data_IF_337390752198
#
_entry.id   IF_337390752198
#
_cell.length_a   1.000
_cell.length_b   1.000
_cell.length_c   1.000
_cell.angle_alpha   90.00
_cell.angle_beta   90.00
_cell.angle_gamma   90.00
#
_symmetry.space_group_name_H-M   'P 1'
#
loop_
_entity.id
_entity.type
_entity.pdbx_description
1 polymer ?
#
# COMPACT_ATOMS: atom_id res chain seq x y z
N UNK A 1 -2.50 -14.20 11.55
CA UNK A 1 -2.66 -13.16 10.25
C UNK A 1 -1.54 -12.17 10.41
N UNK A 2 -1.60 -12.04 8.93
CA UNK A 2 0.11 -10.59 8.92
C UNK A 2 -0.47 -9.32 9.51
N UNK A 3 0.41 -8.72 10.06
CA UNK A 3 0.48 -7.19 10.30
C UNK A 3 0.56 -6.44 9.15
N UNK A 4 1.21 -6.77 8.35
CA UNK A 4 1.60 -6.00 7.24
C UNK A 4 0.67 -6.32 6.21
N UNK A 5 0.26 -5.04 5.51
CA UNK A 5 -0.66 -5.12 4.12
C UNK A 5 0.30 -6.06 3.03
N UNK A 6 -0.71 -6.63 2.48
CA UNK A 6 -0.33 -7.45 1.49
C UNK A 6 0.25 -6.87 0.38
N UNK A 7 1.16 -6.51 -0.43
CA UNK A 7 1.87 -6.45 -1.78
C UNK A 7 1.10 -6.59 -2.73
N UNK A 8 0.56 -5.68 -3.60
CA UNK A 8 0.06 -5.98 -5.24
C UNK A 8 -1.85 -5.88 -4.50
N UNK A 9 -1.98 -6.42 -5.93
CA UNK A 9 -3.40 -6.29 -5.92
C UNK A 9 -4.15 -4.90 -6.39
N UNK A 10 -3.26 -4.11 -7.46
CA UNK A 10 -3.07 -3.07 -8.23
C UNK A 10 -4.34 -3.37 -9.10
N UNK A 11 -3.90 -4.55 -9.60
CA UNK A 11 -4.90 -5.26 -11.17
C UNK A 11 -6.31 -5.15 -10.50
N UNK A 12 -6.94 -5.34 -9.68
CA UNK A 12 -8.24 -5.20 -9.07
C UNK A 12 -8.84 -3.82 -8.43
N UNK A 13 -7.67 -2.78 -8.60
CA UNK A 13 -8.56 -1.59 -8.12
C UNK A 13 -8.53 -0.64 -9.51
N UNK A 14 -10.19 0.10 -9.16
CA UNK A 14 -10.47 0.65 -9.57
C UNK A 14 -9.79 1.44 -10.97
N UNK A 15 -8.82 2.31 -10.01
CA UNK A 15 -7.92 3.14 -10.40
C UNK A 15 -6.97 2.82 -11.49
N UNK A 16 -6.41 1.76 -11.25
CA UNK A 16 -5.33 0.73 -11.70
C UNK A 16 -6.09 1.00 -13.45
N UNK A 17 -7.56 0.10 -13.13
CA UNK A 17 -8.40 -0.20 -14.30
C UNK A 17 -8.64 0.80 -15.38
N UNK A 18 -9.33 1.54 -14.65
CA UNK A 18 -9.43 2.96 -15.27
C UNK A 18 -8.54 3.73 -16.05
N UNK A 19 -7.24 3.47 -15.22
CA UNK A 19 -5.77 3.98 -15.98
C UNK A 19 -5.51 3.44 -17.14
N UNK A 20 -5.59 2.02 -17.51
CA UNK A 20 -5.42 1.09 -18.46
C UNK A 20 -6.23 1.43 -19.18
N UNK A 21 -7.55 1.70 -19.21
CA UNK A 21 -8.59 2.40 -20.30
C UNK A 21 -7.89 3.53 -20.41
N UNK A 22 -7.53 4.54 -20.10
CA UNK A 22 -7.09 5.66 -20.43
C UNK A 22 -5.68 5.42 -21.28
N UNK A 23 -4.80 4.36 -20.91
CA UNK A 23 -3.58 3.92 -21.83
C UNK A 23 -3.69 3.65 -23.21
N UNK A 24 -4.48 2.67 -22.88
CA UNK A 24 -5.39 2.20 -24.43
C UNK A 24 -5.78 3.07 -25.64
N UNK A 25 -6.21 3.89 -25.34
CA UNK A 25 -7.67 4.70 -25.70
C UNK A 25 -6.46 5.80 -26.03
N UNK A 26 -5.67 6.33 -25.34
CA UNK A 26 -4.32 7.05 -25.71
C UNK A 26 -4.11 7.00 -26.53
N UNK A 27 -2.86 5.76 -26.45
CA UNK A 27 -2.64 5.53 -27.47
C UNK A 27 -2.66 5.42 -28.65
N UNK A 28 -4.04 4.62 -29.02
CA UNK A 28 -5.08 4.62 -30.33
C UNK A 28 -5.62 5.87 -30.95
N UNK A 29 -6.00 7.07 -29.65
CA UNK A 29 -5.96 8.19 -30.18
C UNK A 29 -5.10 8.74 -31.00
N UNK A 30 -3.90 8.48 -30.18
CA UNK A 30 -2.96 9.46 -30.83
C UNK A 30 -2.34 8.84 -32.35
N UNK A 31 -2.25 6.95 -32.61
CA UNK A 31 -2.26 6.58 -33.82
C UNK A 31 -3.26 7.10 -35.12
N UNK A 32 -3.99 7.53 -34.80
CA UNK A 32 -5.41 7.67 -35.31
C UNK A 32 -5.83 9.38 -35.80
N UNK A 33 -5.55 10.42 -34.78
CA UNK A 33 -5.99 11.54 -35.06
C UNK A 33 -4.72 12.20 -35.24
N UNK A 34 -3.42 12.46 -34.26
CA UNK A 34 -2.24 12.91 -34.59
C UNK A 34 -0.92 12.91 -35.73
N UNK A 35 -0.13 13.75 -36.19
CA UNK A 35 0.88 13.23 -36.34
C UNK A 35 2.00 12.46 -35.31
N UNK A 36 2.05 10.89 -36.03
CA UNK A 36 3.68 10.05 -35.68
C UNK A 36 4.72 10.89 -35.01
N UNK A 37 5.26 12.26 -36.13
CA UNK A 37 6.63 12.58 -35.42
C UNK A 37 5.73 14.05 -34.58
N UNK A 38 4.65 14.13 -34.26
CA UNK A 38 4.76 15.26 -33.05
C UNK A 38 5.15 14.92 -31.79
N UNK A 39 6.31 15.86 -31.16
CA UNK A 39 6.24 15.47 -30.25
C UNK A 39 5.20 15.31 -28.87
N UNK A 40 4.09 16.01 -29.00
CA UNK A 40 2.79 15.87 -28.02
C UNK A 40 2.32 14.31 -28.17
N UNK A 41 2.62 13.75 -28.83
CA UNK A 41 2.31 12.07 -28.95
C UNK A 41 2.95 11.36 -27.99
N UNK A 42 4.38 11.75 -28.18
CA UNK A 42 4.83 10.92 -26.95
C UNK A 42 4.84 11.31 -25.82
N UNK A 43 4.35 12.93 -25.34
CA UNK A 43 3.73 13.33 -24.04
C UNK A 43 2.47 12.72 -24.03
N UNK A 44 1.44 12.70 -24.12
CA UNK A 44 0.35 12.01 -24.10
C UNK A 44 0.68 10.31 -23.91
N UNK A 45 1.47 10.31 -24.70
CA UNK A 45 1.57 8.35 -24.34
C UNK A 45 2.68 8.14 -23.35
N UNK A 46 3.50 9.39 -22.81
CA UNK A 46 4.32 8.18 -21.45
C UNK A 46 3.43 9.18 -20.31
N UNK A 47 2.57 10.46 -20.38
CA UNK A 47 1.54 10.49 -19.57
C UNK A 47 0.62 9.78 -19.23
N UNK A 48 0.05 9.27 -19.81
CA UNK A 48 -1.15 7.77 -19.98
C UNK A 48 -0.12 6.74 -19.30
N UNK A 49 1.09 6.21 -19.86
CA UNK A 49 1.89 4.95 -19.13
C UNK A 49 2.18 5.51 -17.90
N UNK A 50 2.62 6.70 -17.54
CA UNK A 50 2.96 6.84 -16.21
C UNK A 50 2.25 6.94 -15.16
N UNK A 51 0.70 7.73 -15.34
CA UNK A 51 -0.24 7.62 -14.52
C UNK A 51 -0.42 5.96 -14.23
N UNK A 52 -0.85 5.01 -15.04
CA UNK A 52 -1.13 4.06 -15.05
C UNK A 52 -0.22 3.37 -14.43
N UNK A 53 1.62 3.40 -14.51
CA UNK A 53 2.67 2.81 -13.83
C UNK A 53 2.56 3.06 -12.27
N UNK A 54 2.64 4.50 -12.18
CA UNK A 54 2.77 4.84 -10.86
C UNK A 54 1.63 4.74 -9.76
N UNK A 55 0.53 4.01 -10.05
CA UNK A 55 -0.33 3.30 -9.34
C UNK A 55 -0.26 1.82 -9.01
N UNK A 56 0.43 1.36 -9.84
CA UNK A 56 1.22 -0.17 -9.81
C UNK A 56 1.87 0.00 -8.83
N UNK A 57 2.95 0.62 -8.79
CA UNK A 57 4.05 1.00 -8.50
C UNK A 57 3.77 1.18 -6.61
N UNK A 58 2.85 2.31 -6.79
CA UNK A 58 2.31 2.60 -4.87
C UNK A 58 2.17 1.87 -4.50
N UNK A 59 0.72 0.80 -5.26
CA UNK A 59 0.18 -0.67 -4.46
C UNK A 59 1.43 -1.28 -4.23
N UNK A 60 2.56 -1.83 -4.77
CA UNK A 60 3.45 -2.34 -4.22
C UNK A 60 4.45 -2.20 -3.56
N UNK A 61 4.42 -0.77 -3.29
CA UNK A 61 5.29 0.19 -2.07
C UNK A 61 4.50 -0.09 -1.05
N UNK A 62 3.25 -0.01 -1.25
CA UNK A 62 2.14 0.07 0.08
C UNK A 62 2.66 -0.81 1.16
N UNK A 63 3.29 -1.80 0.90
CA UNK A 63 3.69 -3.23 2.23
C UNK A 63 5.06 -3.02 2.23
N UNK A 64 5.95 -1.92 2.00
CA UNK A 64 6.81 -1.52 3.03
C UNK A 64 7.32 -0.28 3.48
N UNK A 65 6.30 0.90 2.20
CA UNK A 65 6.95 2.27 3.08
C UNK A 65 5.21 3.42 2.26
N UNK A 66 4.85 3.60 3.19
CA UNK A 66 2.98 4.53 3.05
C UNK A 66 3.85 5.63 2.42
N UNK A 67 5.03 6.18 2.44
CA UNK A 67 5.16 7.72 2.15
C UNK A 67 5.50 7.37 0.63
N UNK A 68 6.06 6.09 0.17
CA UNK A 68 7.03 5.98 -0.90
C UNK A 68 5.26 5.82 -1.77
N UNK A 69 4.56 4.71 -0.95
CA UNK A 69 2.79 4.66 -1.83
C UNK A 69 2.47 6.16 -1.70
N UNK A 70 2.34 6.97 -1.09
CA UNK A 70 1.29 8.33 -1.24
C UNK A 70 2.38 9.37 -2.18
N UNK A 71 3.70 9.18 -2.60
CA UNK A 71 4.80 9.73 -3.04
C UNK A 71 4.03 8.88 -4.60
N UNK A 72 3.74 7.91 -4.50
CA UNK A 72 3.70 7.72 -6.19
C UNK A 72 2.15 7.79 -6.76
N UNK A 73 1.40 7.77 -5.96
CA UNK A 73 0.12 8.10 -6.14
C UNK A 73 0.00 9.23 -6.23
N UNK A 74 0.40 10.61 -5.70
CA UNK A 74 0.44 11.20 -6.48
C UNK A 74 1.12 11.84 -7.89
N UNK A 75 1.73 10.98 -7.98
CA UNK A 75 2.88 11.06 -9.21
C UNK A 75 2.00 10.71 -10.28
N UNK A 76 1.43 10.04 -10.28
CA UNK A 76 0.20 9.28 -10.91
C UNK A 76 -0.84 10.50 -10.98
N UNK A 77 -1.79 10.99 -10.10
CA UNK A 77 -2.49 12.01 -10.51
C UNK A 77 -1.69 13.05 -11.38
N UNK A 78 -1.00 13.60 -10.64
CA UNK A 78 0.27 14.62 -11.74
C UNK A 78 0.36 14.21 -12.99
N UNK A 79 0.66 13.20 -13.34
CA UNK A 79 0.59 12.39 -15.05
C UNK A 79 -0.59 12.26 -15.82
N UNK A 80 -1.26 11.90 -14.72
CA UNK A 80 -2.63 11.99 -15.53
C UNK A 80 -3.47 13.35 -15.66
N UNK A 81 -2.92 14.38 -15.10
CA UNK A 81 -3.70 15.96 -15.03
C UNK A 81 -2.78 16.51 -16.33
N UNK A 82 -1.40 16.45 -16.43
CA UNK A 82 -0.88 16.86 -17.96
C UNK A 82 -1.78 15.99 -18.67
N UNK A 83 -2.05 15.05 -18.89
CA UNK A 83 -2.90 14.16 -19.82
C UNK A 83 -4.35 14.89 -20.37
N UNK A 84 -4.59 15.70 -19.17
CA UNK A 84 -5.96 15.86 -19.43
C UNK A 84 -6.20 17.23 -19.95
N UNK A 85 -4.86 18.08 -19.28
CA UNK A 85 -4.58 19.60 -20.42
C UNK A 85 -4.34 19.28 -22.25
N UNK A 86 -3.56 18.03 -21.77
CA UNK A 86 -3.20 17.63 -23.30
C UNK A 86 -4.44 17.47 -24.15
N UNK A 87 -5.66 16.98 -24.02
CA UNK A 87 -7.16 17.09 -24.72
C UNK A 87 -7.22 17.46 -24.41
N UNK A 88 -7.36 19.03 -23.22
CA UNK A 88 -8.11 20.10 -23.14
C UNK A 88 -7.83 20.77 -24.36
N UNK A 89 -6.46 20.85 -24.60
CA UNK A 89 -5.62 21.72 -25.96
C UNK A 89 -6.11 21.31 -27.11
N UNK A 90 -6.12 20.05 -26.91
CA UNK A 90 -6.41 19.56 -28.49
C UNK A 90 -8.14 19.90 -28.88
N UNK A 91 -8.89 19.67 -28.15
CA UNK A 91 -10.13 20.32 -28.19
C UNK A 91 -10.18 21.93 -29.07
N UNK A 92 -9.57 22.90 -28.33
CA UNK A 92 -8.94 24.34 -28.20
C UNK A 92 -8.39 24.51 -29.33
N UNK A 93 -7.56 24.02 -29.82
CA UNK A 93 -6.62 24.50 -30.49
C UNK A 93 -7.60 24.01 -32.33
N UNK A 94 -8.25 22.79 -32.00
CA UNK A 94 -9.25 22.48 -33.52
C UNK A 94 -10.25 23.43 -32.83
N UNK A 95 -10.67 24.09 -32.37
CA UNK A 95 -11.76 24.54 -32.15
C UNK A 95 -12.98 24.03 -31.99
N UNK A 96 -13.14 22.74 -31.31
CA UNK A 96 -14.18 21.43 -30.95
C UNK A 96 -14.58 21.59 -29.59
N UNK A 97 -15.92 21.57 -29.50
CA UNK A 97 -16.67 21.67 -28.26
C UNK A 97 -15.86 20.66 -27.27
N UNK A 98 -15.52 21.25 -26.50
CA UNK A 98 -15.91 20.23 -24.79
C UNK A 98 -16.97 20.25 -24.45
N UNK A 99 -16.96 18.80 -23.43
CA UNK A 99 -18.16 18.82 -23.15
C UNK A 99 -18.27 19.37 -21.77
N UNK A 100 -19.93 20.00 -21.28
CA UNK A 100 -20.22 20.61 -20.09
C UNK A 100 -20.50 19.44 -19.18
N UNK A 101 -20.33 19.46 -17.53
CA UNK A 101 -20.56 18.38 -16.88
C UNK A 101 -21.47 17.80 -17.15
N UNK A 102 -23.00 18.49 -17.03
CA UNK A 102 -24.04 18.38 -17.41
C UNK A 102 -24.69 17.99 -18.39
N UNK A 103 -23.76 17.61 -19.92
CA UNK A 103 -24.34 17.14 -21.02
C UNK A 103 -24.25 15.85 -20.72
N UNK A 104 -25.26 15.61 -21.91
CA UNK A 104 -25.96 13.59 -21.80
C UNK A 104 -24.91 13.00 -21.68
N UNK A 105 -23.70 13.02 -23.12
CA UNK A 105 -22.82 11.97 -23.45
C UNK A 105 -21.68 12.04 -21.92
N UNK A 106 -21.21 13.49 -21.35
CA UNK A 106 -20.65 12.96 -20.51
C UNK A 106 -21.09 12.54 -19.12
N UNK A 107 -22.60 12.91 -19.21
CA UNK A 107 -22.99 12.03 -17.83
C UNK A 107 -23.33 10.48 -18.18
N UNK A 108 -23.42 9.96 -19.44
CA UNK A 108 -23.23 8.67 -19.56
C UNK A 108 -22.14 7.81 -19.61
N UNK A 109 -21.21 8.61 -19.84
CA UNK A 109 -19.64 7.81 -19.69
C UNK A 109 -19.51 7.62 -18.31
N UNK A 110 -20.08 9.10 -17.14
CA UNK A 110 -19.88 8.69 -15.99
C UNK A 110 -20.18 7.60 -14.78
N UNK A 111 -21.47 7.51 -15.68
CA UNK A 111 -22.29 6.16 -15.85
C UNK A 111 -22.06 5.06 -15.52
N UNK A 112 -21.26 4.40 -16.25
CA UNK A 112 -21.25 3.25 -17.20
C UNK A 112 -20.90 2.15 -15.56
N UNK A 113 -19.96 2.52 -14.67
CA UNK A 113 -20.01 1.85 -13.68
C UNK A 113 -21.50 1.39 -12.63
N UNK A 114 -22.28 2.47 -13.00
CA UNK A 114 -23.39 2.67 -11.73
C UNK A 114 -24.66 1.49 -12.63
N UNK A 115 -24.49 1.98 -14.22
CA UNK A 115 -25.43 1.42 -14.98
C UNK A 115 -24.73 -0.01 -15.09
N UNK A 116 -23.63 -0.78 -15.14
CA UNK A 116 -23.16 -1.90 -15.23
C UNK A 116 -23.65 -2.62 -13.68
N UNK A 117 -23.47 -2.13 -12.95
CA UNK A 117 -24.01 -2.46 -11.13
C UNK A 117 -25.93 -2.82 -11.18
N UNK A 118 -26.49 -1.69 -11.95
CA UNK A 118 -27.98 -1.79 -12.22
C UNK A 118 -28.21 -2.95 -13.47
N UNK A 119 -27.71 -3.07 -14.17
CA UNK A 119 -27.73 -4.23 -15.20
C UNK A 119 -27.82 -6.00 -15.10
N UNK A 120 -26.94 -6.28 -13.53
CA UNK A 120 -27.14 -7.34 -12.91
C UNK A 120 -28.63 -7.76 -12.38
N UNK A 121 -28.94 -8.92 -13.55
CA UNK A 121 -30.12 -9.05 -13.19
C UNK A 121 -30.55 -10.24 -11.77
N UNK A 122 -29.26 -10.61 -11.71
CA UNK A 122 -28.59 -11.41 -10.41
C UNK A 122 -28.36 -11.04 -9.35
N UNK A 123 -28.79 -10.63 -7.77
CA UNK A 123 -28.23 -9.73 -7.14
C UNK A 123 -27.46 -10.73 -6.55
N UNK A 124 -27.41 -12.00 -5.89
CA UNK A 124 -26.39 -13.03 -6.32
C UNK A 124 -24.86 -12.94 -6.75
N UNK A 125 -24.89 -12.67 -7.82
CA UNK A 125 -23.83 -12.69 -9.01
C UNK A 125 -23.00 -11.24 -8.44
N UNK A 126 -21.68 -11.85 -7.19
CA UNK A 126 -20.92 -10.49 -7.04
C UNK A 126 -20.00 -9.71 -8.21
N UNK A 127 -20.74 -10.38 -9.12
CA UNK A 127 -19.43 -9.89 -10.47
C UNK A 127 -18.74 -8.53 -10.32
N UNK A 128 -17.91 -7.69 -9.84
CA UNK A 128 -17.66 -6.23 -10.00
C UNK A 128 -16.69 -5.76 -11.02
N UNK A 129 -17.05 -4.91 -11.30
CA UNK A 129 -16.19 -3.76 -12.66
C UNK A 129 -15.12 -4.63 -12.59
N UNK A 130 -14.41 -4.66 -11.49
CA UNK A 130 -13.14 -5.01 -10.84
C UNK A 130 -12.67 -6.36 -11.28
N UNK A 131 -13.62 -7.24 -11.69
CA UNK A 131 -13.66 -8.96 -12.04
C UNK A 131 -13.77 -8.80 -13.53
N UNK A 132 -13.70 -7.94 -14.36
CA UNK A 132 -13.94 -7.77 -15.79
C UNK A 132 -12.13 -7.94 -16.38
N UNK A 133 -12.37 -8.57 -17.48
CA UNK A 133 -10.89 -8.68 -18.46
C UNK A 133 -11.12 -7.31 -18.96
N UNK A 134 -9.95 -6.65 -19.38
CA UNK A 134 -9.29 -5.49 -20.38
C UNK A 134 -10.70 -5.29 -21.14
N UNK A 135 -11.11 -6.44 -22.37
CA UNK A 135 -11.79 -6.37 -23.12
C UNK A 135 -13.11 -6.05 -22.78
N UNK A 136 -13.80 -6.76 -21.73
CA UNK A 136 -15.17 -6.51 -21.49
C UNK A 136 -15.16 -5.11 -20.86
N UNK A 137 -14.12 -4.99 -20.20
CA UNK A 137 -13.98 -3.15 -19.91
C UNK A 137 -14.17 -2.56 -20.59
N UNK A 138 -12.86 -2.62 -21.56
CA UNK A 138 -13.23 -1.72 -22.63
C UNK A 138 -15.14 -1.54 -24.06
N UNK A 139 -15.55 -2.70 -23.79
CA UNK A 139 -16.77 -2.71 -24.32
C UNK A 139 -17.72 -1.92 -24.01
N UNK A 140 -17.71 -1.98 -22.47
CA UNK A 140 -18.46 -0.49 -21.77
C UNK A 140 -18.23 0.56 -22.36
N UNK A 141 -17.22 0.73 -22.71
CA UNK A 141 -16.90 2.50 -23.07
C UNK A 141 -16.30 2.66 -25.00
N UNK A 142 -16.78 1.44 -25.32
CA UNK A 142 -16.89 1.56 -26.90
C UNK A 142 -17.67 2.48 -27.65
N UNK A 143 -18.85 2.86 -27.05
CA UNK A 143 -19.45 3.82 -27.88
C UNK A 143 -18.40 5.22 -28.21
N UNK A 144 -18.07 5.21 -27.25
CA UNK A 144 -17.66 6.78 -26.97
C UNK A 144 -15.81 6.64 -27.27
N UNK A 145 -15.16 5.70 -27.13
CA UNK A 145 -13.83 5.06 -27.26
C UNK A 145 -13.64 4.59 -28.98
N UNK A 146 -14.14 4.01 -29.16
CA UNK A 146 -14.13 3.76 -30.93
C UNK A 146 -15.16 4.59 -31.88
N UNK A 147 -15.22 5.81 -31.32
CA UNK A 147 -16.26 6.73 -32.19
C UNK A 147 -15.30 7.05 -33.54
N UNK A 148 -15.67 7.73 -34.41
CA UNK A 148 -15.10 8.08 -35.74
C UNK A 148 -14.34 9.57 -35.41
N UNK A 149 -15.48 10.48 -34.32
CA UNK A 149 -15.31 11.86 -34.11
C UNK A 149 -13.98 11.71 -33.50
N UNK A 150 -13.18 12.44 -33.37
CA UNK A 150 -11.88 12.40 -32.57
C UNK A 150 -12.39 13.49 -31.72
N UNK A 151 -13.25 14.69 -31.54
CA UNK A 151 -13.57 15.40 -30.57
C UNK A 151 -14.74 14.56 -29.06
N UNK A 152 -15.45 13.61 -29.33
CA UNK A 152 -16.20 12.44 -29.20
C UNK A 152 -15.66 11.32 -28.41
N UNK A 153 -14.40 11.31 -28.39
CA UNK A 153 -13.46 10.37 -27.86
C UNK A 153 -12.30 11.39 -27.50
N UNK A 154 -11.84 12.40 -27.23
CA UNK A 154 -11.26 13.67 -26.37
C UNK A 154 -12.11 13.57 -25.55
N UNK A 155 -13.16 13.92 -25.40
CA UNK A 155 -14.30 14.36 -24.67
C UNK A 155 -14.10 13.17 -23.72
N UNK A 156 -14.72 11.91 -24.11
CA UNK A 156 -14.90 10.81 -23.11
C UNK A 156 -13.31 10.21 -22.72
N UNK A 157 -12.79 10.52 -22.43
CA UNK A 157 -11.05 10.31 -22.16
C UNK A 157 -10.83 11.26 -21.16
N UNK A 158 -11.14 12.90 -20.97
CA UNK A 158 -11.18 14.10 -20.43
C UNK A 158 -12.27 13.39 -18.98
N UNK A 159 -13.88 12.87 -19.34
CA UNK A 159 -14.53 12.26 -18.73
C UNK A 159 -13.34 11.39 -17.64
N UNK A 160 -13.08 10.08 -18.01
CA UNK A 160 -12.23 9.32 -17.44
C UNK A 160 -11.15 9.55 -16.75
N UNK A 161 -10.23 10.42 -17.11
CA UNK A 161 -9.73 11.37 -16.55
C UNK A 161 -9.72 11.90 -15.28
N UNK A 162 -10.81 12.59 -15.32
CA UNK A 162 -11.14 13.36 -14.22
C UNK A 162 -11.76 12.06 -13.25
N UNK A 163 -12.40 11.11 -13.43
CA UNK A 163 -12.79 9.75 -12.56
C UNK A 163 -11.86 9.19 -12.20
N UNK A 164 -11.00 9.01 -12.83
CA UNK A 164 -9.69 8.48 -12.53
C UNK A 164 -9.14 9.40 -11.33
N UNK A 165 -8.94 10.69 -11.69
CA UNK A 165 -8.28 11.43 -10.36
C UNK A 165 -8.99 11.32 -9.20
N UNK A 166 -10.28 11.50 -9.35
CA UNK A 166 -11.39 11.44 -8.07
C UNK A 166 -11.28 9.83 -7.76
N UNK A 167 -10.85 8.68 -8.22
CA UNK A 167 -10.18 7.72 -7.17
C UNK A 167 -9.39 7.76 -6.67
N UNK A 168 -8.09 8.25 -7.29
CA UNK A 168 -6.85 8.44 -7.11
C UNK A 168 -6.41 9.55 -5.65
N UNK A 169 -7.44 10.86 -5.70
CA UNK A 169 -7.85 11.12 -4.37
C UNK A 169 -8.50 10.41 -2.96
N UNK A 170 -9.69 9.68 -3.66
CA UNK A 170 -9.84 8.89 -2.08
C UNK A 170 -8.92 8.07 -1.69
N UNK A 171 -8.13 7.65 -2.80
CA UNK A 171 -6.83 6.66 -2.31
C UNK A 171 -5.72 7.16 -1.58
N UNK A 172 -5.52 8.09 -2.13
CA UNK A 172 -4.55 9.31 -1.29
C UNK A 172 -5.16 9.86 0.07
N UNK A 173 -6.33 9.60 -0.02
CA UNK A 173 -6.93 10.48 1.63
C UNK A 173 -6.83 9.33 2.42
N UNK A 174 -7.60 7.50 1.90
CA UNK A 174 -7.54 6.45 2.68
C UNK A 174 -5.88 6.91 3.15
N UNK A 175 -4.92 6.20 2.09
CA UNK A 175 -3.49 5.91 2.75
C UNK A 175 -3.06 7.06 3.54
N UNK A 176 -3.32 8.12 3.71
CA UNK A 176 -2.94 9.92 4.58
C UNK A 176 -3.49 9.30 5.77
N UNK A 177 -4.43 8.82 5.98
CA UNK A 177 -5.32 8.48 7.26
C UNK A 177 -4.50 7.18 7.67
N UNK A 178 -4.52 5.88 7.01
CA UNK A 178 -3.75 4.92 7.19
C UNK A 178 -2.10 5.44 8.15
N UNK A 179 -1.65 5.91 7.16
CA UNK A 179 -0.39 6.15 7.69
C UNK A 179 -1.12 7.23 9.15
N UNK A 180 -1.53 8.14 9.39
CA UNK A 180 -1.46 8.58 10.52
C UNK A 180 -1.99 7.86 11.60
N UNK A 181 -3.01 7.00 11.48
CA UNK A 181 -3.33 6.31 12.79
C UNK A 181 -2.29 5.00 13.19
N UNK A 182 -1.48 4.37 11.61
CA UNK A 182 -1.14 2.96 11.99
C UNK A 182 0.44 3.28 12.27
N UNK A 183 0.64 4.55 11.77
CA UNK A 183 2.34 5.19 11.70
C UNK A 183 3.14 4.34 10.67
N UNK A 184 4.11 4.88 10.38
CA UNK A 184 5.07 4.35 9.10
C UNK A 184 5.51 2.57 8.97
N UNK A 185 5.79 1.88 8.22
CA UNK A 185 6.50 0.99 8.11
C UNK A 185 7.68 0.45 8.83
N UNK A 186 8.31 1.14 9.43
CA UNK A 186 9.66 1.69 10.31
C UNK A 186 9.28 1.60 11.85
N UNK A 187 7.81 2.21 12.19
CA UNK A 187 7.11 2.18 13.44
C UNK A 187 6.30 1.01 13.61
N UNK A 188 5.89 0.33 12.44
CA UNK A 188 4.88 -0.51 12.97
C UNK A 188 6.07 -2.31 13.27
N UNK A 189 6.85 -2.04 12.53
CA UNK A 189 7.94 -2.99 12.53
C UNK A 189 9.19 -2.86 13.65
N UNK A 190 8.84 -1.84 14.13
CA UNK A 190 9.73 -1.24 15.65
C UNK A 190 8.62 -1.99 16.79
N UNK A 191 7.64 -1.80 16.37
CA UNK A 191 6.34 -2.12 17.54
C UNK A 191 6.21 -3.96 17.93
N UNK A 192 6.51 -4.07 16.85
CA UNK A 192 6.36 -5.57 16.17
C UNK A 192 7.44 -6.67 17.24
N UNK A 193 8.92 -5.91 16.87
CA UNK A 193 9.79 -5.85 17.63
C UNK A 193 10.03 -6.52 18.99
N UNK A 194 9.59 -4.97 19.35
CA UNK A 194 8.91 -4.52 20.84
C UNK A 194 7.94 -5.59 21.23
N UNK A 195 7.11 -6.11 20.86
CA UNK A 195 6.09 -7.19 21.17
C UNK A 195 6.67 -8.06 21.06
N UNK A 196 7.50 -8.93 20.24
CA UNK A 196 7.68 -10.42 20.18
C UNK A 196 8.88 -10.36 21.07
N UNK A 197 9.96 -9.74 21.85
CA UNK A 197 10.92 -9.47 22.71
C UNK A 197 10.45 -9.18 23.95
N UNK A 198 9.29 -8.85 24.36
CA UNK A 198 8.14 -9.20 25.45
C UNK A 198 7.54 -10.07 25.75
N UNK A 199 7.14 -10.92 24.04
CA UNK A 199 6.50 -12.33 24.55
C UNK A 199 7.88 -12.99 25.06
N UNK A 200 8.57 -12.91 24.22
CA UNK A 200 10.34 -14.01 24.25
C UNK A 200 10.72 -14.03 26.02
N UNK A 201 10.48 -12.73 27.15
CA UNK A 201 10.82 -12.69 28.22
C UNK A 201 9.87 -13.02 29.03
N UNK A 202 8.17 -13.22 28.38
CA UNK A 202 7.53 -13.87 29.71
C UNK A 202 7.05 -15.01 29.32
N UNK A 203 7.69 -15.75 28.15
CA UNK A 203 7.78 -17.30 28.04
C UNK A 203 9.22 -17.86 28.30
N UNK A 204 9.92 -16.97 28.85
CA UNK A 204 11.61 -17.43 29.07
C UNK A 204 11.02 -17.89 30.52
N UNK A 205 10.75 -18.88 31.23
CA UNK A 205 10.87 -19.74 32.27
C UNK A 205 11.58 -18.97 33.06
N UNK A 206 11.33 -18.02 34.15
CA UNK A 206 11.93 -17.45 35.27
C UNK A 206 12.72 -18.31 35.75
N UNK A 207 13.93 -17.94 35.92
CA UNK A 207 15.56 -18.66 36.23
C UNK A 207 14.88 -18.80 37.25
N UNK A 208 14.98 -20.32 37.75
CA UNK A 208 14.06 -20.88 38.88
C UNK A 208 15.59 -20.74 39.99
N UNK A 209 15.65 -19.93 39.96
CA UNK A 209 16.86 -19.77 41.53
C UNK A 209 16.44 -20.36 42.47
N UNK A 210 17.02 -21.78 42.78
CA UNK A 210 16.69 -22.64 43.50
C UNK A 210 16.68 -21.99 45.12
N UNK A 211 16.17 -22.03 46.30
CA UNK A 211 15.84 -21.00 47.07
C UNK A 211 17.07 -20.95 47.57
N UNK A 212 17.33 -19.98 47.89
CA UNK A 212 19.07 -19.88 48.83
C UNK A 212 18.75 -20.28 49.45
N UNK A 213 19.96 -21.22 50.19
CA UNK A 213 19.80 -22.15 51.29
C UNK A 213 20.15 -21.21 52.82
N UNK A 214 19.65 -21.94 54.06
CA UNK A 214 19.56 -21.49 54.68
C UNK A 214 21.46 -22.12 55.69
N UNK A 215 21.86 -21.07 56.32
CA UNK A 215 23.70 -21.56 56.20
C UNK A 215 22.80 -22.64 57.72
N UNK A 216 23.22 -23.70 57.81
CA UNK A 216 23.54 -24.74 58.80
C UNK A 216 24.30 -24.49 60.06
N UNK A 217 25.04 -23.80 60.23
CA UNK A 217 25.53 -23.49 61.41
C UNK A 217 24.87 -22.26 62.19
N UNK A 218 24.08 -20.95 61.28
CA UNK A 218 23.92 -19.86 61.81
C UNK A 218 22.40 -19.26 61.71
N UNK A 219 21.62 -20.48 60.40
CA UNK A 219 20.50 -20.48 59.51
C UNK A 219 20.37 -18.93 59.12
N UNK A 220 21.39 -17.95 58.83
CA UNK A 220 21.26 -16.48 58.30
C UNK A 220 20.66 -16.79 56.67
N UNK A 221 20.80 -16.35 55.84
CA UNK A 221 20.52 -16.64 54.24
C UNK A 221 22.48 -16.45 53.39
N UNK A 222 22.69 -18.01 53.02
CA UNK A 222 23.75 -17.72 51.78
C UNK A 222 23.37 -17.08 51.08
N UNK A 223 25.22 -16.90 50.78
CA UNK A 223 25.73 -16.43 48.93
C UNK A 223 26.86 -17.25 48.39
N UNK A 224 26.29 -17.20 46.90
CA UNK A 224 26.77 -17.51 46.17
C UNK A 224 28.14 -17.35 45.92
N UNK A 225 29.24 -18.49 46.32
CA UNK A 225 30.93 -17.89 45.52
C UNK A 225 31.59 -18.70 44.92
N UNK A 226 32.60 -18.12 44.01
CA UNK A 226 33.16 -19.19 43.48
C UNK A 226 34.57 -19.11 44.20
N UNK A 227 35.16 -20.39 44.77
CA UNK A 227 36.57 -20.75 45.15
C UNK A 227 37.80 -20.13 44.61
N UNK A 228 38.51 -19.62 44.94
CA UNK A 228 39.38 -18.84 44.17
C UNK A 228 40.87 -19.78 44.30
N UNK A 229 41.15 -20.62 44.92
CA UNK A 229 42.44 -21.29 45.43
C UNK A 229 42.14 -22.76 46.00
N UNK A 230 42.80 -23.68 46.00
CA UNK A 230 43.30 -24.85 46.14
C UNK A 230 42.18 -25.96 45.60
N UNK A 231 41.92 -26.85 46.05
CA UNK A 231 41.82 -28.13 44.91
C UNK A 231 40.18 -27.83 44.27
N UNK A 232 39.88 -27.24 44.55
CA UNK A 232 38.12 -26.93 44.27
C UNK A 232 37.66 -25.50 43.52
N UNK A 233 39.16 -24.70 42.99
CA UNK A 233 39.71 -23.38 42.39
C UNK A 233 37.99 -23.63 41.33
N UNK A 234 37.62 -22.52 41.06
CA UNK A 234 36.98 -22.20 40.02
C UNK A 234 35.14 -22.94 39.97
N UNK A 235 34.82 -23.49 41.25
CA UNK A 235 33.68 -24.29 41.39
C UNK A 235 33.01 -23.51 42.55
N UNK A 236 31.77 -23.52 42.20
CA UNK A 236 30.32 -22.68 42.97
C UNK A 236 30.19 -23.14 44.37
N UNK A 237 30.14 -22.99 45.32
CA UNK A 237 29.07 -22.98 46.40
C UNK A 237 28.67 -22.35 47.42
N UNK A 238 27.74 -22.36 48.20
CA UNK A 238 27.23 -21.11 48.81
C UNK A 238 27.89 -21.20 50.58
N UNK A 239 28.30 -19.92 50.51
CA UNK A 239 29.14 -19.42 51.72
C UNK A 239 28.14 -18.50 52.52
N UNK A 240 28.34 -18.85 53.95
CA UNK A 240 27.61 -17.48 54.68
C UNK A 240 27.38 -16.28 54.56
N UNK A 241 26.44 -15.36 54.54
CA UNK A 241 26.42 -14.22 54.40
C UNK A 241 27.55 -13.34 55.62
N UNK A 242 26.97 -13.94 57.02
CA UNK A 242 27.67 -13.54 58.01
C UNK A 242 29.48 -14.01 58.15
N UNK A 243 30.04 -14.18 56.95
CA UNK A 243 31.68 -14.86 56.87
C UNK A 243 31.86 -13.12 57.35
N UNK A 244 32.97 -13.09 57.87
CA UNK A 244 33.99 -14.29 58.58
C UNK A 244 33.47 -14.21 60.21
N UNK A 245 32.30 -14.45 60.76
CA UNK A 245 32.06 -15.07 62.11
C UNK A 245 31.25 -15.81 61.98
N UNK A 246 30.94 -15.94 60.89
CA UNK A 246 30.22 -17.65 60.58
C UNK A 246 30.64 -18.32 59.25
N UNK A 247 31.46 -19.75 59.08
CA UNK A 247 31.85 -20.56 58.51
C UNK A 247 31.55 -21.42 57.60
N UNK A 248 29.99 -21.17 57.48
CA UNK A 248 29.29 -21.96 57.48
C UNK A 248 29.58 -22.04 55.88
N UNK A 249 29.47 -23.23 54.87
CA UNK A 249 29.88 -23.83 53.75
C UNK A 249 28.44 -24.68 53.25
N UNK A 250 27.95 -24.66 51.97
CA UNK A 250 27.05 -25.75 51.38
C UNK A 250 27.71 -26.17 49.88
N UNK A 251 28.36 -27.04 49.68
CA UNK A 251 28.71 -27.74 48.38
C UNK A 251 27.29 -27.80 47.51
N UNK A 252 27.21 -27.19 46.27
CA UNK A 252 26.67 -27.57 45.20
C UNK A 252 26.59 -28.84 44.60
#
# INVERSE_FOLDING_TARGET
>A
MSKFRPSGGYRDSCSFQTATIIYDATYWFCEKFLDSRSRTVDQMVQAARSGRQNIAEGSRAAATSSQTELRLLNVARASLEELLLDYEDFLRHRRMRQWEPDDSDAMAVRRVPQNFKQDQTDPSDPTDLTELTDAERWALYAPWLDHADPAVRANALICLINQANYLLDRQIEAAETQFVEEGGYSEQLAAARLAARNRRKETRPEDRSDPIPACPQCGKAMVLRTAKTGQNAGKQFWGCSAYPECKGVVRL
#
